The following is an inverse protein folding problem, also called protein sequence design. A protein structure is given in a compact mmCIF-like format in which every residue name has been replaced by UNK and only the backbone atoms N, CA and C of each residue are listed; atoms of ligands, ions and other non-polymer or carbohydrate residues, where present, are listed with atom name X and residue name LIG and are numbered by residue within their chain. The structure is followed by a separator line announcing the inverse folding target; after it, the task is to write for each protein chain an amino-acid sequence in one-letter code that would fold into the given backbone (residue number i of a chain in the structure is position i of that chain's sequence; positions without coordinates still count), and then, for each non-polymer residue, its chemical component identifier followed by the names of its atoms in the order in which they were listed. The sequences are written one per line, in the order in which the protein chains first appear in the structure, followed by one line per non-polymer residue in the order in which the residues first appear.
data_IF_315674026088
#
_entry.id   IF_315674026088
#
_cell.length_a   1.000
_cell.length_b   1.000
_cell.length_c   1.000
_cell.angle_alpha   90.00
_cell.angle_beta   90.00
_cell.angle_gamma   90.00
#
_symmetry.space_group_name_H-M   'P 1'
#
loop_
_entity.id
_entity.type
_entity.pdbx_description
1 polymer ?
#
# COMPACT_ATOMS: atom_id res chain seq x y z
N UNK A 1 -31.37 33.03 7.00
CA UNK A 1 -30.44 32.90 7.23
C UNK A 1 -29.32 31.22 6.64
N UNK A 2 -28.88 31.48 5.56
CA UNK A 2 -28.32 30.41 5.11
C UNK A 2 -27.10 29.31 6.15
N UNK A 3 -27.58 28.36 6.66
CA UNK A 3 -26.56 27.72 7.73
C UNK A 3 -25.38 27.67 6.68
N UNK A 4 -24.18 27.96 7.69
CA UNK A 4 -22.93 27.88 7.20
C UNK A 4 -22.60 26.12 6.77
N UNK A 5 -21.33 26.07 5.97
CA UNK A 5 -21.74 24.11 5.42
C UNK A 5 -20.83 23.58 6.90
N UNK A 6 -20.07 24.13 7.82
CA UNK A 6 -20.22 23.84 9.21
C UNK A 6 -20.78 23.07 9.82
N UNK A 7 -21.95 23.98 10.30
CA UNK A 7 -23.34 23.38 10.91
C UNK A 7 -23.97 22.37 10.16
N UNK A 8 -23.48 21.97 8.56
CA UNK A 8 -24.20 20.96 8.49
C UNK A 8 -23.45 19.35 8.77
N UNK A 9 -22.20 19.63 8.92
CA UNK A 9 -21.23 18.44 9.58
C UNK A 9 -21.32 18.12 10.24
N UNK A 10 -21.79 19.10 11.41
CA UNK A 10 -21.85 18.41 13.11
C UNK A 10 -23.21 18.04 13.07
N UNK A 11 -24.46 18.26 12.27
CA UNK A 11 -25.71 17.66 12.46
C UNK A 11 -25.76 16.19 11.82
N UNK A 12 -24.30 15.95 11.01
CA UNK A 12 -24.76 14.26 10.74
C UNK A 12 -23.50 13.33 12.16
N UNK A 13 -23.46 13.90 12.89
CA UNK A 13 -22.72 13.33 13.60
C UNK A 13 -23.65 12.93 14.85
N UNK A 14 -24.62 13.80 15.05
CA UNK A 14 -25.07 12.82 16.30
C UNK A 14 -26.66 12.09 15.85
N UNK A 15 -26.48 11.45 14.73
CA UNK A 15 -27.12 10.42 14.30
C UNK A 15 -27.17 9.44 14.21
N UNK A 16 -25.59 8.86 15.23
CA UNK A 16 -24.85 7.53 15.13
C UNK A 16 -26.20 6.64 16.18
N UNK A 17 -26.99 5.69 15.73
CA UNK A 17 -27.52 5.19 15.94
C UNK A 17 -26.41 4.28 17.27
N UNK A 18 -26.84 4.66 18.69
CA UNK A 18 -26.19 3.46 19.35
C UNK A 18 -26.47 2.57 19.45
N UNK A 19 -25.38 1.18 18.26
CA UNK A 19 -25.68 0.02 17.61
C UNK A 19 -25.16 -0.48 19.18
N UNK A 20 -26.57 -1.02 19.88
CA UNK A 20 -26.64 -1.85 21.02
C UNK A 20 -25.44 -3.20 21.03
N UNK A 21 -24.50 -2.64 22.62
CA UNK A 21 -23.58 -3.56 22.33
C UNK A 21 -24.30 -5.15 22.31
N UNK A 22 -23.56 -5.80 21.59
CA UNK A 22 -23.87 -7.19 20.85
C UNK A 22 -23.51 -8.08 21.80
N UNK A 23 -24.25 -9.27 22.37
CA UNK A 23 -24.07 -10.07 23.59
C UNK A 23 -22.88 -11.19 23.17
N UNK A 24 -22.22 -10.86 24.24
CA UNK A 24 -20.99 -12.15 24.51
C UNK A 24 -21.19 -13.28 24.74
N UNK A 25 -21.35 -14.33 23.44
CA UNK A 25 -21.53 -15.26 23.35
C UNK A 25 -20.64 -16.15 22.22
N UNK A 26 -21.03 -15.92 21.26
CA UNK A 26 -20.48 -16.49 19.99
C UNK A 26 -18.83 -16.10 19.34
N UNK A 27 -18.32 -15.10 20.07
CA UNK A 27 -17.13 -14.29 19.31
C UNK A 27 -15.28 -15.51 19.65
N UNK A 28 -15.68 -16.02 20.68
CA UNK A 28 -14.37 -16.80 20.70
C UNK A 28 -13.90 -18.03 19.69
N UNK A 29 -14.64 -18.50 18.58
CA UNK A 29 -14.55 -19.65 18.10
C UNK A 29 -13.57 -18.74 16.78
N UNK A 30 -13.52 -17.23 16.66
CA UNK A 30 -13.54 -16.76 15.75
C UNK A 30 -12.18 -16.33 15.65
N UNK A 31 -11.61 -16.09 16.78
CA UNK A 31 -10.47 -14.88 16.82
C UNK A 31 -9.15 -16.11 17.48
N UNK A 32 -9.65 -17.83 17.82
CA UNK A 32 -9.09 -18.83 18.08
C UNK A 32 -8.26 -18.93 17.04
N UNK A 33 -8.80 -18.73 15.66
CA UNK A 33 -8.13 -18.94 14.61
C UNK A 33 -7.16 -18.32 13.83
N UNK A 34 -6.99 -16.97 14.44
CA UNK A 34 -5.71 -16.07 13.79
C UNK A 34 -4.75 -16.61 15.28
N UNK A 35 -5.52 -17.04 16.07
CA UNK A 35 -4.04 -17.85 17.52
C UNK A 35 -3.04 -18.10 16.80
N UNK A 36 -3.25 -19.04 15.54
CA UNK A 36 -2.05 -19.93 15.18
C UNK A 36 -1.16 -19.48 14.14
N UNK A 37 -1.27 -17.99 13.66
CA UNK A 37 0.09 -17.37 12.67
C UNK A 37 0.76 -16.69 13.52
N UNK A 38 0.45 -16.36 14.70
CA UNK A 38 1.18 -15.43 14.90
C UNK A 38 2.99 -15.67 15.71
N UNK A 39 3.98 -16.04 14.14
CA UNK A 39 4.97 -16.55 14.64
C UNK A 39 6.27 -15.40 14.61
N UNK A 40 5.75 -14.75 14.05
CA UNK A 40 6.00 -13.20 13.56
C UNK A 40 6.28 -12.72 15.31
N UNK A 41 4.93 -12.19 15.28
CA UNK A 41 5.18 -11.01 17.01
C UNK A 41 4.88 -11.97 18.10
N UNK A 42 5.47 -13.29 18.23
CA UNK A 42 5.99 -13.41 19.76
C UNK A 42 7.31 -13.15 19.97
N UNK A 43 8.14 -12.37 19.15
CA UNK A 43 9.25 -11.67 19.23
C UNK A 43 9.08 -10.66 19.82
N UNK A 44 9.99 -10.81 20.95
CA UNK A 44 10.25 -9.77 22.41
C UNK A 44 10.27 -8.27 21.92
N UNK A 45 11.00 -8.06 20.74
CA UNK A 45 11.64 -6.73 20.55
C UNK A 45 10.53 -6.90 19.48
N UNK A 46 9.56 -7.06 18.83
CA UNK A 46 8.69 -6.51 18.55
C UNK A 46 7.31 -5.86 19.42
N UNK A 47 7.28 -7.01 20.76
CA UNK A 47 6.40 -6.24 21.50
C UNK A 47 6.67 -4.77 22.07
N UNK A 48 8.53 -4.90 22.42
CA UNK A 48 8.96 -4.14 22.88
C UNK A 48 8.50 -2.96 22.20
N UNK A 49 8.72 -2.85 20.48
CA UNK A 49 8.44 -1.95 19.67
C UNK A 49 7.20 -1.02 19.73
N UNK A 50 6.49 -1.90 19.38
CA UNK A 50 4.81 -1.70 20.13
C UNK A 50 4.74 -1.18 21.09
N UNK A 51 4.87 -1.24 22.66
CA UNK A 51 5.07 -0.68 23.71
C UNK A 51 5.46 0.63 23.66
N UNK A 52 6.49 0.71 23.04
CA UNK A 52 6.85 2.45 22.77
C UNK A 52 6.21 3.39 21.83
N UNK A 53 5.73 2.57 20.75
CA UNK A 53 4.94 3.32 20.09
C UNK A 53 3.57 3.73 20.76
N UNK A 54 2.95 2.68 21.98
CA UNK A 54 2.25 3.03 22.51
C UNK A 54 2.18 4.27 23.73
N UNK A 55 3.61 4.25 24.19
CA UNK A 55 3.99 5.36 25.07
C UNK A 55 4.42 6.64 24.11
N UNK A 56 4.24 6.56 22.66
CA UNK A 56 4.39 8.32 22.28
C UNK A 56 3.30 8.35 21.75
N UNK A 57 1.68 7.23 21.83
CA UNK A 57 0.54 7.67 21.13
C UNK A 57 -0.37 8.34 22.33
N UNK A 58 0.08 7.24 23.83
CA UNK A 58 -0.80 7.56 24.87
C UNK A 58 -0.13 9.43 25.30
N UNK A 59 -0.64 10.65 24.35
CA UNK A 59 -0.62 11.90 24.65
C UNK A 59 -0.73 12.53 26.14
N UNK A 60 -2.24 11.87 26.65
CA UNK A 60 -2.55 11.80 28.13
C UNK A 60 -1.91 11.59 28.99
N UNK A 61 -1.58 10.67 28.77
CA UNK A 61 -0.86 10.01 30.02
C UNK A 61 -1.31 8.96 31.07
N UNK A 62 -3.10 8.64 30.42
CA UNK A 62 -3.93 8.09 31.48
C UNK A 62 -3.43 6.07 31.41
N UNK A 63 -2.30 6.13 30.40
CA UNK A 63 -2.01 4.15 30.32
C UNK A 63 -3.20 3.64 29.30
N UNK A 64 -3.76 4.73 28.64
CA UNK A 64 -4.76 3.93 27.73
C UNK A 64 -5.06 4.89 26.59
N UNK A 65 -5.26 4.22 25.41
CA UNK A 65 -5.66 5.37 24.20
C UNK A 65 -6.72 5.67 23.52
N UNK A 66 -7.38 6.54 23.14
CA UNK A 66 -8.45 6.93 22.85
C UNK A 66 -8.78 6.62 21.47
N UNK A 67 -9.63 6.55 20.95
CA UNK A 67 -10.02 6.40 19.26
C UNK A 67 -9.51 7.33 18.26
N UNK A 68 -9.10 8.72 18.92
CA UNK A 68 -8.56 10.12 18.18
C UNK A 68 -6.52 9.22 18.29
N UNK A 69 -6.17 9.06 19.48
CA UNK A 69 -4.97 8.88 19.84
C UNK A 69 -4.43 7.53 18.66
N UNK A 70 -5.66 6.62 19.00
CA UNK A 70 -5.20 5.46 18.18
C UNK A 70 -5.50 5.89 16.23
N UNK A 71 -6.38 6.50 16.02
CA UNK A 71 -6.42 7.31 14.59
C UNK A 71 -4.86 7.74 14.12
N UNK A 72 -4.57 8.66 14.98
CA UNK A 72 -3.05 9.31 14.89
C UNK A 72 -1.94 8.21 14.75
N UNK A 73 -2.34 7.29 15.65
CA UNK A 73 -0.99 6.48 15.94
C UNK A 73 -0.63 5.69 14.60
N UNK A 74 -1.93 4.64 14.40
CA UNK A 74 -2.31 4.21 12.84
C UNK A 74 -1.05 4.72 11.34
N UNK A 75 -1.47 6.19 11.36
CA UNK A 75 -1.72 7.25 10.55
C UNK A 75 0.01 7.60 10.28
N UNK A 76 0.83 7.43 11.58
CA UNK A 76 2.44 7.87 11.93
C UNK A 76 3.05 6.66 11.44
N UNK A 77 2.60 5.24 11.79
CA UNK A 77 3.12 3.85 11.36
C UNK A 77 3.07 3.81 10.45
N UNK A 78 1.85 3.67 9.67
CA UNK A 78 1.83 3.90 8.23
C UNK A 78 2.60 4.92 7.23
N UNK A 79 2.95 5.99 7.91
CA UNK A 79 4.14 6.98 7.21
C UNK A 79 5.08 6.96 7.55
N UNK A 80 5.44 5.96 8.42
CA UNK A 80 6.31 5.46 8.62
C UNK A 80 7.05 4.20 7.71
N UNK A 81 5.92 2.95 7.62
CA UNK A 81 6.50 2.50 6.92
C UNK A 81 6.26 2.63 5.05
N UNK A 82 5.64 3.26 4.97
CA UNK A 82 5.86 4.01 3.40
C UNK A 82 7.44 4.76 3.24
N UNK A 83 7.44 5.32 3.97
CA UNK A 83 9.03 6.06 4.05
C UNK A 83 10.28 4.56 3.27
N UNK A 84 9.83 3.46 3.96
CA UNK A 84 10.69 2.11 3.40
C UNK A 84 9.93 1.27 2.25
N UNK A 85 8.88 1.25 2.13
CA UNK A 85 8.02 0.65 0.90
C UNK A 85 7.41 1.19 0.17
N UNK A 86 7.49 2.51 0.45
CA UNK A 86 6.96 3.63 -0.77
C UNK A 86 5.76 3.46 -0.81
N UNK A 87 5.01 4.89 -1.10
CA UNK A 87 3.42 5.18 -0.45
C UNK A 87 2.57 3.87 -1.65
N UNK A 88 3.02 3.19 -2.20
CA UNK A 88 1.74 2.59 -2.85
C UNK A 88 1.54 1.04 -2.14
N UNK A 89 2.46 0.91 -1.62
CA UNK A 89 2.22 -0.51 -0.30
C UNK A 89 1.58 -0.17 1.46
N UNK A 90 1.47 1.95 1.11
CA UNK A 90 1.09 1.54 2.57
C UNK A 90 -0.54 2.78 2.31
N UNK A 91 -1.55 2.82 1.47
CA UNK A 91 -2.90 3.28 2.03
C UNK A 91 -3.25 3.73 3.32
N UNK A 92 -3.54 4.81 3.82
CA UNK A 92 -4.25 4.76 4.63
C UNK A 92 -5.57 4.25 4.91
N UNK A 93 -6.12 4.06 6.01
CA UNK A 93 -7.13 3.31 6.40
C UNK A 93 -7.54 4.46 6.26
N UNK A 94 -9.18 4.09 6.39
CA UNK A 94 -10.28 5.51 6.60
C UNK A 94 -10.45 5.47 7.91
N UNK A 95 -10.63 6.59 8.60
CA UNK A 95 -11.33 6.84 10.05
C UNK A 95 -12.29 5.91 10.35
N UNK A 96 -13.36 5.64 9.53
CA UNK A 96 -14.55 4.63 9.76
C UNK A 96 -13.74 3.22 10.15
N UNK A 97 -12.96 2.62 8.84
CA UNK A 97 -11.90 0.94 9.02
C UNK A 97 -11.49 1.16 10.99
N UNK A 98 -10.52 2.37 11.08
CA UNK A 98 -9.95 2.44 12.06
C UNK A 98 -11.02 2.44 13.51
N UNK A 99 -12.19 3.30 13.25
CA UNK A 99 -12.86 3.31 14.46
C UNK A 99 -13.41 1.29 14.55
N UNK A 100 -13.99 0.79 13.17
CA UNK A 100 -14.34 -0.44 13.44
C UNK A 100 -13.75 -1.09 14.22
N UNK A 101 -11.70 -1.11 13.96
CA UNK A 101 -11.15 -1.82 14.53
C UNK A 101 -11.28 -1.34 15.97
N UNK A 102 -11.27 -0.22 16.32
CA UNK A 102 -11.08 0.04 17.38
C UNK A 102 -12.46 -0.48 18.67
N UNK A 103 -13.71 -0.74 18.48
CA UNK A 103 -14.65 -1.35 19.02
C UNK A 103 -14.42 -3.29 18.94
N UNK A 104 -13.54 -3.97 17.67
CA UNK A 104 -13.64 -4.77 17.43
C UNK A 104 -12.37 -5.62 18.70
N UNK A 105 -11.48 -4.64 18.76
CA UNK A 105 -10.51 -5.21 20.18
C UNK A 105 -10.44 -4.27 21.09
N UNK A 106 -11.71 -3.45 21.63
CA UNK A 106 -11.62 -3.20 22.92
C UNK A 106 -13.08 -3.86 23.58
N UNK A 107 -12.10 -5.11 23.64
CA UNK A 107 -13.23 -6.54 24.62
C UNK A 107 -13.75 -6.43 25.86
N UNK A 108 -13.36 -5.24 26.61
CA UNK A 108 -13.77 -4.97 27.77
C UNK A 108 -15.20 -3.46 28.06
N UNK A 109 -15.14 -3.18 26.87
CA UNK A 109 -16.12 -2.01 26.12
C UNK A 109 -15.89 -0.70 27.19
N UNK A 110 -14.76 -0.50 27.32
CA UNK A 110 -13.99 0.54 28.28
C UNK A 110 -14.38 1.97 27.38
N UNK A 111 -14.28 1.50 26.33
CA UNK A 111 -14.25 3.03 25.00
C UNK A 111 -12.89 3.48 25.37
N UNK A 112 -12.09 2.80 25.77
CA UNK A 112 -10.55 2.74 25.28
C UNK A 112 -9.58 1.88 25.08
N UNK A 113 -8.85 1.63 24.56
CA UNK A 113 -7.85 0.61 24.41
C UNK A 113 -6.52 0.41 25.53
N UNK A 114 -6.46 -0.77 26.07
CA UNK A 114 -5.30 -0.88 26.92
C UNK A 114 -4.03 -1.67 26.08
N UNK A 115 -3.03 -1.82 26.66
CA UNK A 115 -1.50 -1.76 26.28
C UNK A 115 -1.79 -3.09 25.24
N UNK A 116 -2.26 -4.63 26.15
CA UNK A 116 -2.51 -5.23 25.33
C UNK A 116 -3.41 -5.62 24.16
N UNK A 117 -4.34 -4.88 24.23
CA UNK A 117 -5.44 -4.80 22.82
C UNK A 117 -4.88 -4.15 21.59
N UNK A 118 -4.18 -2.89 22.24
CA UNK A 118 -3.21 -2.34 21.12
C UNK A 118 -2.66 -2.70 20.40
N UNK A 119 -1.52 -3.87 21.31
CA UNK A 119 -0.89 -4.51 21.11
C UNK A 119 -1.23 -5.88 19.45
N UNK A 120 -2.40 -6.50 20.13
CA UNK A 120 -3.14 -7.34 19.27
C UNK A 120 -3.68 -6.49 17.83
N UNK A 121 -4.47 -5.55 18.14
CA UNK A 121 -4.85 -4.69 16.92
C UNK A 121 -3.69 -4.27 16.08
N UNK A 122 -2.52 -3.56 16.45
CA UNK A 122 -1.26 -3.25 15.93
C UNK A 122 -0.87 -4.87 15.01
N UNK A 123 -0.39 -5.90 15.81
CA UNK A 123 0.05 -7.08 15.19
C UNK A 123 -0.93 -7.61 13.94
N UNK A 124 -2.66 -7.07 13.91
CA UNK A 124 -3.26 -7.37 12.95
C UNK A 124 -3.61 -6.95 11.71
N UNK A 125 -3.01 -4.91 11.76
CA UNK A 125 -2.81 -3.73 10.77
C UNK A 125 -1.29 -4.54 9.98
N UNK A 126 -0.55 -4.70 11.13
CA UNK A 126 1.22 -4.96 10.53
C UNK A 126 1.23 -6.07 9.26
N UNK A 127 0.33 -7.17 9.97
CA UNK A 127 -0.18 -8.58 8.94
C UNK A 127 -0.11 -8.06 7.66
N UNK A 128 -1.91 -7.52 7.75
CA UNK A 128 -1.91 -7.18 6.84
C UNK A 128 -1.24 -6.15 5.30
N UNK A 129 -0.72 -4.92 6.14
CA UNK A 129 0.31 -4.57 5.30
C UNK A 129 1.51 -5.19 5.19
N UNK A 130 2.50 -5.69 5.63
CA UNK A 130 3.47 -7.12 5.35
C UNK A 130 2.95 -7.68 4.09
N UNK A 131 1.61 -8.60 4.50
CA UNK A 131 1.53 -9.33 3.60
C UNK A 131 1.05 -8.73 2.07
N UNK A 132 0.96 -7.53 2.23
CA UNK A 132 0.46 -6.55 0.73
C UNK A 132 1.89 -6.74 0.11
N UNK A 133 2.80 -5.91 1.21
CA UNK A 133 4.70 -6.01 0.97
C UNK A 133 4.54 -6.88 0.26
N UNK A 134 4.61 -7.98 1.11
CA UNK A 134 5.18 -9.38 0.11
C UNK A 134 4.59 -9.89 -0.66
N UNK A 135 3.65 -9.79 -0.89
CA UNK A 135 2.46 -10.18 -2.39
C UNK A 135 3.36 -9.23 -3.73
N UNK A 136 3.21 -8.06 -2.95
CA UNK A 136 3.79 -7.10 -3.76
C UNK A 136 5.26 -7.26 -4.75
N UNK A 137 6.10 -7.38 -3.92
CA UNK A 137 7.84 -7.90 -4.02
C UNK A 137 7.64 -9.43 -4.76
N UNK A 138 7.23 -10.54 -4.09
CA UNK A 138 6.82 -11.37 -5.01
C UNK A 138 6.52 -11.49 -6.38
N UNK A 139 5.52 -11.14 -6.84
CA UNK A 139 4.86 -10.40 -8.20
C UNK A 139 5.92 -9.83 -8.77
N UNK A 140 6.46 -8.91 -8.44
CA UNK A 140 7.36 -8.27 -9.18
C UNK A 140 8.81 -8.80 -9.29
N UNK A 141 9.35 -9.68 -8.68
CA UNK A 141 10.42 -10.99 -8.74
C UNK A 141 9.79 -11.49 -9.69
N UNK A 142 8.57 -12.17 -9.38
CA UNK A 142 8.34 -13.16 -10.23
C UNK A 142 8.04 -13.27 -12.00
N UNK A 143 7.13 -11.84 -11.83
CA UNK A 143 6.27 -11.54 -13.12
C UNK A 143 7.47 -10.56 -14.30
N UNK A 144 8.20 -9.85 -13.40
CA UNK A 144 8.83 -8.95 -14.46
C UNK A 144 9.93 -10.24 -15.32
N UNK A 145 10.57 -10.70 -15.15
CA UNK A 145 11.59 -11.52 -15.36
C UNK A 145 11.11 -12.27 -16.91
N UNK A 146 9.58 -12.83 -16.46
CA UNK A 146 8.56 -13.24 -17.65
C UNK A 146 8.34 -12.58 -18.49
N UNK A 147 7.90 -11.14 -18.27
CA UNK A 147 7.14 -10.03 -18.96
C UNK A 147 8.15 -9.39 -19.80
N UNK A 148 9.19 -8.88 -19.17
CA UNK A 148 10.26 -7.89 -19.92
C UNK A 148 10.40 -8.29 -20.85
N UNK A 149 11.16 -10.00 -21.18
CA UNK A 149 11.60 -9.96 -22.65
C UNK A 149 10.54 -9.84 -23.77
N UNK A 150 9.29 -10.33 -23.21
CA UNK A 150 8.01 -10.13 -24.47
C UNK A 150 7.60 -9.03 -24.84
N UNK A 151 7.47 -7.97 -24.08
CA UNK A 151 7.01 -6.62 -23.82
C UNK A 151 8.46 -6.06 -24.91
N UNK A 152 9.35 -6.37 -24.35
CA UNK A 152 10.68 -5.60 -25.52
C UNK A 152 10.94 -6.06 -26.88
N UNK A 153 10.53 -7.64 -27.49
CA UNK A 153 10.21 -8.12 -28.35
C UNK A 153 8.79 -7.40 -29.12
N UNK A 154 7.63 -7.20 -28.33
CA UNK A 154 6.64 -6.83 -28.86
C UNK A 154 6.67 -5.00 -29.19
N UNK A 155 7.14 -4.35 -28.26
CA UNK A 155 7.98 -3.30 -28.87
C UNK A 155 8.87 -3.14 -29.99
N UNK A 156 9.92 -4.12 -30.17
CA UNK A 156 10.86 -3.86 -31.31
C UNK A 156 10.29 -4.23 -32.46
N UNK A 157 9.01 -5.25 -32.31
CA UNK A 157 8.17 -5.36 -33.64
C UNK A 157 7.14 -4.76 -34.15
N UNK A 158 6.59 -3.69 -33.38
CA UNK A 158 6.21 -2.56 -33.58
C UNK A 158 6.59 -1.64 -34.41
N UNK A 159 8.16 -1.05 -33.57
CA UNK A 159 9.37 -0.23 -34.71
C UNK A 159 9.58 -0.48 -36.17
N UNK A 160 9.74 -1.90 -35.95
CA UNK A 160 9.61 -2.45 -37.29
C UNK A 160 8.95 -2.07 -38.05
N UNK A 161 7.37 -2.81 -38.04
CA UNK A 161 6.04 -2.46 -38.90
C UNK A 161 5.90 -0.83 -38.66
N UNK A 162 6.47 -0.07 -38.15
CA UNK A 162 6.14 1.45 -38.04
C UNK A 162 7.29 1.93 -39.12
N UNK A 163 8.45 1.52 -39.04
CA UNK A 163 9.36 1.86 -39.83
C UNK A 163 9.13 1.30 -41.39
N UNK A 164 8.34 0.36 -41.23
CA UNK A 164 7.82 -0.16 -43.28
C UNK A 164 6.75 0.87 -43.12
N UNK A 165 5.93 1.63 -42.48
CA UNK A 165 4.48 2.21 -43.11
C UNK A 165 4.87 3.57 -43.45
N UNK A 166 6.65 4.30 -42.86
CA UNK A 166 7.00 5.51 -42.84
C UNK A 166 8.56 5.78 -43.19
N UNK A 167 9.08 4.83 -44.29
CA UNK A 167 10.73 4.46 -43.54
C UNK A 167 11.35 5.91 -43.93
N UNK A 168 10.49 7.01 -44.44
CA UNK A 168 11.64 8.26 -45.11
C UNK A 168 11.84 9.25 -43.67
N UNK A 169 10.18 9.06 -42.72
CA UNK A 169 10.38 10.25 -41.62
C UNK A 169 10.92 10.33 -40.45
N UNK A 170 11.47 8.28 -39.99
CA UNK A 170 11.59 8.28 -38.75
C UNK A 170 13.07 7.75 -38.91
N UNK A 171 13.86 7.64 -39.57
CA UNK A 171 15.46 6.96 -39.40
C UNK A 171 16.07 8.65 -39.62
N UNK A 172 15.46 9.63 -40.54
CA UNK A 172 15.70 11.26 -40.73
C UNK A 172 15.53 11.83 -39.63
N UNK A 173 14.53 11.66 -38.94
CA UNK A 173 13.97 12.50 -37.61
C UNK A 173 15.26 11.60 -36.43
N UNK A 174 15.23 10.43 -36.04
CA UNK A 174 15.84 10.14 -35.18
C UNK A 174 17.62 10.34 -35.70
N UNK A 175 18.00 9.92 -36.54
CA UNK A 175 19.10 10.65 -36.90
C UNK A 175 19.36 11.93 -36.93
N UNK A 176 18.40 13.02 -37.15
CA UNK A 176 18.24 14.39 -37.04
C UNK A 176 18.57 14.85 -35.66
N UNK A 177 17.70 14.46 -34.94
CA UNK A 177 17.83 14.67 -33.47
C UNK A 177 19.09 14.01 -32.72
N UNK A 178 19.82 12.59 -33.46
CA UNK A 178 20.90 13.04 -32.66
C UNK A 178 22.41 13.75 -33.41
N UNK A 179 22.37 13.92 -34.48
CA UNK A 179 23.72 15.00 -35.27
C UNK A 179 23.08 16.28 -34.74
N UNK A 180 21.72 16.59 -34.80
CA UNK A 180 21.59 18.27 -34.06
C UNK A 180 22.06 18.45 -32.57
N UNK A 181 22.12 17.26 -31.95
CA UNK A 181 22.25 17.29 -30.36
C UNK A 181 24.00 17.41 -30.12
N UNK A 182 24.41 16.32 -30.69
CA UNK A 182 26.03 15.96 -30.89
C UNK A 182 26.72 17.58 -31.90
N UNK A 183 26.54 18.01 -32.75
CA UNK A 183 26.77 18.65 -33.59
C UNK A 183 27.03 20.23 -32.63
N UNK A 184 25.75 20.63 -31.75
CA UNK A 184 25.70 21.52 -30.68
C UNK A 184 26.61 21.47 -29.49
N UNK A 185 26.90 20.57 -29.02
CA UNK A 185 27.58 20.08 -28.38
C UNK A 185 29.01 18.94 -28.14
N UNK A 186 29.85 19.42 -28.97
CA UNK A 186 30.91 18.49 -29.49
C UNK A 186 31.27 17.76 -28.48
N UNK A 187 31.58 18.42 -26.93
CA UNK A 187 32.35 18.32 -26.08
C UNK A 187 31.67 17.19 -25.06
N UNK A 188 30.83 16.51 -25.32
CA UNK A 188 29.97 15.23 -24.73
C UNK A 188 29.79 14.54 -25.90
N UNK A 189 30.09 14.51 -26.87
CA UNK A 189 30.41 13.17 -27.76
C UNK A 189 31.07 12.26 -27.34
N UNK A 190 32.40 11.86 -27.00
CA UNK A 190 32.91 11.05 -26.38
C UNK A 190 32.27 10.25 -25.61
N UNK A 191 31.57 11.56 -24.36
CA UNK A 191 31.19 10.51 -23.40
C UNK A 191 29.63 10.09 -23.68
N UNK A 192 29.03 10.01 -24.58
CA UNK A 192 27.44 9.46 -24.78
C UNK A 192 27.82 8.32 -26.37
N UNK A 193 29.26 8.63 -26.66
CA UNK A 193 29.95 6.83 -27.16
C UNK A 193 30.30 6.13 -26.15
N UNK A 194 30.80 6.55 -25.49
CA UNK A 194 31.02 5.48 -24.08
C UNK A 194 29.67 5.09 -23.23
N UNK A 195 29.10 6.32 -22.84
CA UNK A 195 27.42 5.93 -22.17
C UNK A 195 26.94 4.61 -23.38
N UNK A 196 26.38 5.03 -24.05
CA UNK A 196 26.16 3.86 -25.31
C UNK A 196 26.93 2.11 -25.31
N UNK A 197 28.28 2.73 -25.13
CA UNK A 197 28.94 1.81 -25.12
C UNK A 197 28.79 0.77 -23.63
N UNK A 198 28.26 1.48 -22.72
CA UNK A 198 28.15 1.14 -21.30
C UNK A 198 26.72 1.04 -20.96
N UNK A 199 25.94 1.38 -21.90
CA UNK A 199 24.62 1.19 -21.72
C UNK A 199 24.08 -0.16 -22.43
N UNK A 200 24.34 -1.53 -20.97
CA UNK A 200 23.65 -2.59 -21.45
C UNK A 200 22.37 -2.78 -22.81
N UNK A 201 22.55 -3.76 -23.42
CA UNK A 201 21.07 -4.06 -24.61
C UNK A 201 20.07 -4.11 -23.61
N UNK A 202 20.35 -4.64 -21.79
CA UNK A 202 18.94 -4.94 -21.46
C UNK A 202 18.45 -3.61 -20.70
N UNK A 203 19.29 -2.42 -20.96
CA UNK A 203 18.64 -0.90 -20.02
C UNK A 203 17.22 -0.21 -20.70
N UNK A 204 16.78 -1.00 -21.85
CA UNK A 204 15.31 -0.36 -22.60
C UNK A 204 14.46 -1.57 -22.12
N UNK A 205 15.23 -2.68 -21.76
CA UNK A 205 14.33 -3.76 -21.07
C UNK A 205 14.13 -3.26 -19.62
N UNK A 206 15.33 -2.88 -18.84
CA UNK A 206 14.84 -2.25 -17.67
C UNK A 206 13.85 -1.60 -17.18
N UNK A 207 13.92 -0.62 -18.11
CA UNK A 207 13.07 0.81 -18.04
C UNK A 207 12.07 0.14 -18.43
N UNK A 208 11.47 -0.37 -19.28
CA UNK A 208 10.20 -1.06 -19.83
C UNK A 208 9.63 -1.92 -18.51
N UNK A 209 10.41 -2.69 -17.88
CA UNK A 209 10.13 -3.73 -16.86
C UNK A 209 9.75 -2.47 -15.78
N UNK A 210 10.42 -1.61 -15.19
CA UNK A 210 10.22 -0.63 -14.40
C UNK A 210 8.78 0.56 -14.87
N UNK A 211 8.69 0.71 -15.90
CA UNK A 211 7.48 1.28 -17.05
C UNK A 211 6.08 0.48 -16.20
N UNK A 212 6.03 -1.05 -16.45
CA UNK A 212 5.36 -1.92 -16.94
C UNK A 212 4.78 -2.08 -15.21
N UNK A 213 5.80 -2.53 -14.38
CA UNK A 213 5.65 -2.71 -13.12
C UNK A 213 5.03 -1.18 -12.33
N UNK A 214 5.26 -0.01 -12.61
CA UNK A 214 4.57 0.60 -12.18
C UNK A 214 3.02 1.24 -12.68
N UNK A 215 3.08 0.73 -13.64
CA UNK A 215 1.91 0.78 -14.01
C UNK A 215 0.37 -0.02 -13.83
N UNK A 216 0.87 -1.92 -13.66
CA UNK A 216 -0.07 -2.95 -13.51
C UNK A 216 0.04 -3.18 -11.75
N UNK A 217 1.30 -3.22 -10.98
CA UNK A 217 1.21 -3.47 -9.69
C UNK A 217 -0.17 -2.41 -8.93
N UNK A 218 -0.22 -1.10 -8.83
CA UNK A 218 -1.53 -0.83 -8.60
C UNK A 218 -2.79 -1.22 -8.87
N UNK A 219 -3.05 -1.50 -10.16
CA UNK A 219 -4.16 -1.81 -10.54
C UNK A 219 -4.63 -3.33 -10.38
N UNK A 220 -3.44 -4.29 -9.63
CA UNK A 220 -3.17 -5.92 -9.53
C UNK A 220 -3.61 -5.32 -7.60
N UNK A 221 -3.04 -4.50 -7.24
CA UNK A 221 -3.58 -4.26 -5.62
C UNK A 221 -4.60 -3.52 -5.20
N UNK A 222 -5.44 -2.88 -5.64
CA UNK A 222 -6.54 -2.32 -5.75
C UNK A 222 -7.52 -3.38 -5.17
N UNK A 223 -6.81 -4.31 -7.20
CA UNK A 223 -8.22 -5.46 -7.20
C UNK A 223 -8.10 -6.80 -5.83
N UNK A 224 -6.72 -7.03 -5.81
CA UNK A 224 -6.95 -7.28 -3.80
C UNK A 224 -7.18 -7.14 -2.72
N UNK A 225 -7.44 -5.29 -2.82
CA UNK A 225 -8.05 -5.29 -1.73
C UNK A 225 -9.87 -5.12 -1.43
N UNK A 226 -10.03 -4.79 -3.12
CA UNK A 226 -11.48 -5.43 -3.25
C UNK A 226 -11.90 -6.99 -3.24
N UNK A 227 -11.18 -7.50 -3.72
CA UNK A 227 -11.60 -8.94 -2.82
C UNK A 227 -11.44 -9.34 -1.51
N UNK A 228 -10.17 -8.71 -0.80
CA UNK A 228 -10.16 -9.11 0.48
C UNK A 228 -10.97 -8.42 1.62
N UNK A 229 -12.00 -7.45 1.31
CA UNK A 229 -12.97 -6.72 2.04
C UNK A 229 -14.05 -7.76 1.50
N UNK A 230 -14.44 -8.32 0.76
CA UNK A 230 -15.09 -9.07 0.20
C UNK A 230 -15.58 -10.29 0.76
N UNK A 231 -14.29 -11.17 1.04
CA UNK A 231 -14.48 -11.92 1.84
C UNK A 231 -13.98 -11.48 3.21
N UNK A 232 -13.94 -10.77 3.86
CA UNK A 232 -14.33 -10.27 5.42
C UNK A 232 -15.72 -9.78 5.59
N UNK A 233 -16.59 -9.52 4.31
CA UNK A 233 -18.13 -9.10 4.72
C UNK A 233 -19.11 -10.37 4.56
N UNK A 234 -18.60 -11.23 3.70
CA UNK A 234 -18.67 -12.68 3.63
C UNK A 234 -18.59 -13.65 5.26
N UNK A 235 -17.76 -13.37 5.77
CA UNK A 235 -17.12 -13.96 7.37
C UNK A 235 -18.26 -12.79 8.18
N UNK A 236 -18.62 -11.70 7.83
CA UNK A 236 -19.35 -11.31 9.03
C UNK A 236 -21.00 -11.09 8.81
N UNK A 237 -21.74 -11.83 7.36
CA UNK A 237 -22.59 -12.43 7.62
C UNK A 237 -23.41 -13.29 7.77
N UNK A 238 -22.07 -14.66 7.36
CA UNK A 238 -22.42 -16.12 8.24
C UNK A 238 -22.15 -16.03 9.90
N UNK A 239 -21.83 -14.93 10.19
CA UNK A 239 -21.59 -14.80 12.06
C UNK A 239 -23.20 -13.96 12.47
N UNK A 240 -23.93 -13.68 11.12
CA UNK A 240 -25.16 -13.07 12.34
C UNK A 240 -26.08 -13.77 11.73
N UNK A 241 -26.28 -14.79 10.52
CA UNK A 241 -26.76 -16.10 10.48
C UNK A 241 -26.81 -17.40 11.29
#
# INVERSE_FOLDING_TARGET
MPKTAFELYDTKANNVEIVKPRTKSSRASGVVALEKSNFITRRKWVRKRMLRIFEELDVSGDGRLDCTELYSGVLLIQLELAKYFGPAACKPPSRSQVDEMFWTFDDDNSGDLDREEFCNLLQILLSNIAGRILFQFAMTIALVPILAPKIVAYVLLLIEKFHALNPQNISTALLSIYTTYILENPTVAPYYTLLLSYVPQTLPNTIAGVVLVALVVPSVLDFIDGASMTVARRHEKTKKA
#
